data_IF_784391772594
#
_entry.id   IF_784391772594
#
_cell.length_a   1.000
_cell.length_b   1.000
_cell.length_c   1.000
_cell.angle_alpha   90.00
_cell.angle_beta   90.00
_cell.angle_gamma   90.00
#
_symmetry.space_group_name_H-M   'P 1'
#
loop_
_entity.id
_entity.type
_entity.pdbx_description
1 polymer ?
#
# COMPACT_ATOMS: atom_id res chain seq x y z
N UNK A 1 5.20 3.23 -18.37
CA UNK A 1 6.30 3.20 -18.36
C UNK A 1 6.99 4.04 -16.27
N UNK A 2 7.13 2.97 -15.96
CA UNK A 2 7.85 4.02 -14.61
C UNK A 2 9.50 4.59 -15.66
N UNK A 3 9.77 5.90 -15.15
CA UNK A 3 10.99 6.68 -15.42
C UNK A 3 11.56 5.89 -14.93
N UNK A 4 12.92 5.57 -15.30
CA UNK A 4 14.28 4.69 -14.63
C UNK A 4 14.88 5.11 -13.91
N UNK A 5 15.07 6.11 -13.58
CA UNK A 5 15.86 7.05 -12.37
C UNK A 5 14.70 6.97 -11.29
N UNK A 6 13.54 6.90 -11.39
CA UNK A 6 12.79 6.76 -10.14
C UNK A 6 12.61 5.39 -9.72
N UNK A 7 12.57 4.80 -10.72
CA UNK A 7 12.67 2.91 -10.23
C UNK A 7 13.50 2.77 -9.88
N UNK A 8 15.04 2.78 -10.31
CA UNK A 8 16.28 2.63 -9.18
C UNK A 8 16.34 3.19 -8.38
N UNK A 9 15.59 4.70 -8.02
CA UNK A 9 15.98 5.05 -6.61
C UNK A 9 14.76 4.08 -5.62
N UNK A 10 13.74 3.78 -6.24
CA UNK A 10 12.71 3.30 -5.63
C UNK A 10 13.43 1.88 -5.26
N UNK A 11 14.13 1.28 -5.84
CA UNK A 11 15.30 0.28 -5.32
C UNK A 11 16.02 0.55 -4.93
N UNK A 12 16.84 1.57 -5.05
CA UNK A 12 18.11 1.90 -3.76
C UNK A 12 17.48 2.14 -2.51
N UNK A 13 16.23 2.85 -2.28
CA UNK A 13 15.18 3.14 -1.20
C UNK A 13 15.16 1.80 -0.73
N UNK A 14 14.55 0.90 -0.56
CA UNK A 14 14.08 -0.32 -0.63
C UNK A 14 15.62 -1.17 -0.12
N UNK A 15 15.97 -1.16 -0.55
CA UNK A 15 17.74 -2.00 -0.55
C UNK A 15 17.99 -1.20 0.62
N UNK A 16 18.32 -0.08 1.53
CA UNK A 16 18.56 0.66 2.35
C UNK A 16 17.81 0.57 3.46
N UNK A 17 17.01 0.36 3.19
CA UNK A 17 15.48 0.28 4.52
C UNK A 17 14.82 -0.46 5.05
N UNK A 18 14.39 -2.11 3.89
CA UNK A 18 14.05 -3.01 4.38
C UNK A 18 14.12 -3.42 5.08
N UNK A 19 15.45 -3.45 6.21
CA UNK A 19 15.86 -4.26 7.24
C UNK A 19 15.13 -3.12 8.82
N UNK A 20 14.55 -2.04 8.31
CA UNK A 20 13.58 -1.31 9.41
C UNK A 20 12.06 -1.87 9.41
N UNK A 21 11.50 -2.49 8.16
CA UNK A 21 10.37 -2.94 8.12
C UNK A 21 9.98 -4.21 8.93
N UNK A 22 9.61 -3.75 10.36
CA UNK A 22 9.31 -4.87 11.51
C UNK A 22 8.17 -5.72 11.45
N UNK A 23 8.40 -7.33 11.20
CA UNK A 23 7.65 -7.82 11.63
C UNK A 23 6.37 -8.47 12.28
N UNK A 24 5.43 -8.29 11.89
CA UNK A 24 3.99 -8.44 12.78
C UNK A 24 3.06 -9.54 12.00
N UNK A 25 2.37 -9.88 12.51
CA UNK A 25 1.16 -10.85 11.49
C UNK A 25 -0.02 -9.69 11.35
N UNK A 26 -0.41 -9.95 10.10
CA UNK A 26 -0.81 -9.04 8.90
C UNK A 26 -1.97 -10.07 8.45
N UNK A 27 -3.53 -9.39 8.36
CA UNK A 27 -4.30 -10.06 6.94
C UNK A 27 -3.60 -10.07 5.66
N UNK A 28 -3.14 -9.16 5.38
CA UNK A 28 -2.44 -8.60 4.08
C UNK A 28 -3.31 -9.07 3.00
N UNK A 29 -4.43 -8.90 3.33
CA UNK A 29 -5.54 -8.59 2.30
C UNK A 29 -6.98 -7.92 3.06
N UNK A 30 -6.64 -6.79 3.37
CA UNK A 30 -7.13 -5.98 4.09
C UNK A 30 -8.03 -4.85 3.58
N UNK A 31 -9.11 -5.23 2.83
CA UNK A 31 -9.88 -4.57 2.03
C UNK A 31 -11.10 -4.38 2.28
N UNK A 32 -12.09 -3.63 1.87
CA UNK A 32 -13.50 -3.17 2.15
C UNK A 32 -14.22 -4.84 1.96
N UNK A 33 -14.09 -5.32 1.19
CA UNK A 33 -14.46 -6.70 0.53
C UNK A 33 -14.48 -7.92 1.60
N UNK A 34 -13.62 -7.86 2.73
CA UNK A 34 -13.25 -8.45 3.77
C UNK A 34 -13.56 -8.09 4.56
N UNK A 35 -14.31 -7.43 4.67
CA UNK A 35 -15.52 -6.76 6.51
C UNK A 35 -16.86 -7.06 5.98
N UNK A 36 -17.24 -7.74 7.32
CA UNK A 36 -18.65 -7.62 7.19
C UNK A 36 -19.10 -7.38 8.48
N UNK A 37 -20.19 -6.36 8.19
CA UNK A 37 -20.58 -6.06 9.41
C UNK A 37 -22.51 -6.85 10.55
N UNK A 38 -22.45 -7.07 11.36
CA UNK A 38 -23.47 -8.14 11.92
C UNK A 38 -24.51 -7.28 12.50
N UNK A 39 -24.23 -5.64 12.26
CA UNK A 39 -25.44 -5.18 12.61
C UNK A 39 -24.91 -4.32 14.23
N UNK A 40 -23.64 -4.58 14.74
CA UNK A 40 -22.81 -4.35 15.84
C UNK A 40 -21.61 -3.82 15.98
N UNK A 41 -21.29 -4.77 15.34
CA UNK A 41 -19.31 -4.92 14.64
C UNK A 41 -19.24 -5.15 13.06
N UNK A 42 -17.52 -4.85 13.06
CA UNK A 42 -17.00 -5.19 11.84
C UNK A 42 -16.16 -6.43 12.34
N UNK A 43 -16.67 -7.12 11.47
CA UNK A 43 -15.53 -8.74 11.46
C UNK A 43 -14.82 -8.87 10.12
N UNK A 44 -13.84 -9.08 10.16
CA UNK A 44 -12.60 -9.41 9.38
C UNK A 44 -12.85 -10.79 8.97
N UNK A 45 -12.65 -11.36 7.77
CA UNK A 45 -12.60 -12.30 7.19
C UNK A 45 -11.91 -12.43 5.90
N UNK A 46 -11.41 -13.61 5.59
CA UNK A 46 -10.57 -14.02 4.16
C UNK A 46 -9.22 -14.38 4.80
N UNK A 47 -8.58 -14.86 5.61
CA UNK A 47 -6.79 -15.08 6.20
C UNK A 47 -6.19 -15.82 5.44
N UNK A 48 -6.89 -16.03 3.84
CA UNK A 48 -6.16 -16.76 3.35
C UNK A 48 -4.66 -16.58 2.66
N UNK A 49 -4.66 -14.68 2.72
CA UNK A 49 -3.38 -14.20 2.71
C UNK A 49 -2.42 -14.35 4.00
N UNK A 50 -2.95 -14.34 5.43
CA UNK A 50 -2.46 -14.24 6.50
C UNK A 50 -0.91 -14.77 6.61
N UNK A 51 0.02 -14.33 7.13
CA UNK A 51 1.20 -14.48 7.46
C UNK A 51 1.81 -13.66 9.10
N UNK A 52 2.72 -14.09 10.01
CA UNK A 52 3.16 -14.27 11.13
C UNK A 52 4.15 -12.83 10.68
N UNK A 53 4.56 -12.69 9.26
CA UNK A 53 6.39 -11.98 9.19
C UNK A 53 6.01 -11.05 8.23
N UNK A 54 4.59 -10.06 8.02
CA UNK A 54 4.46 -9.09 7.33
C UNK A 54 4.93 -7.77 7.97
N UNK A 55 5.45 -6.56 7.11
CA UNK A 55 5.36 -5.48 7.50
C UNK A 55 4.04 -4.60 8.29
N UNK A 56 4.66 -4.30 9.53
CA UNK A 56 3.92 -3.61 10.61
C UNK A 56 2.87 -2.97 10.14
N UNK A 57 3.34 -2.35 9.07
CA UNK A 57 2.25 -1.08 8.75
C UNK A 57 1.57 -1.49 7.09
N UNK A 58 1.43 -2.84 6.95
CA UNK A 58 1.34 -3.48 5.88
C UNK A 58 -0.33 -3.58 5.80
N UNK A 59 -1.32 -3.99 6.33
CA UNK A 59 -2.19 -3.65 6.31
C UNK A 59 -3.21 -2.48 6.41
N UNK A 60 -2.56 -1.31 7.31
CA UNK A 60 -2.57 0.17 6.95
C UNK A 60 -2.44 0.50 5.71
N UNK A 61 -1.36 0.36 5.18
CA UNK A 61 -1.03 0.67 4.01
C UNK A 61 -1.69 0.04 2.90
N UNK A 62 -1.86 -1.57 2.93
CA UNK A 62 -2.63 -1.91 1.57
C UNK A 62 -4.23 -0.96 1.53
N UNK A 63 -4.52 -0.94 2.93
CA UNK A 63 -6.00 -0.60 2.68
C UNK A 63 -6.31 0.88 2.54
N UNK A 64 -5.09 2.01 2.82
CA UNK A 64 -5.53 3.13 2.23
C UNK A 64 -4.81 3.60 1.20
N UNK A 65 -3.39 2.99 0.69
CA UNK A 65 -2.51 3.19 -0.49
C UNK A 65 -3.43 3.55 -1.86
N UNK A 66 -4.08 2.01 -1.66
CA UNK A 66 -4.48 1.70 -3.16
C UNK A 66 -5.58 2.68 -3.09
N UNK A 67 -6.80 3.20 -2.75
CA UNK A 67 -7.67 3.88 -2.40
C UNK A 67 -7.34 5.13 -2.93
N UNK A 68 -6.30 5.61 -2.33
CA UNK A 68 -5.35 6.38 -2.55
C UNK A 68 -4.88 7.08 -3.82
N UNK A 69 -4.54 5.95 -4.49
CA UNK A 69 -4.06 5.64 -5.85
C UNK A 69 -5.13 5.39 -6.79
N UNK A 70 -6.34 4.99 -6.64
CA UNK A 70 -7.21 4.30 -7.37
C UNK A 70 -8.81 5.65 -7.46
N UNK A 71 -8.93 5.96 -6.29
CA UNK A 71 -9.91 6.76 -5.75
C UNK A 71 -9.48 8.18 -5.65
N UNK A 72 -8.81 9.28 -6.33
CA UNK A 72 -8.56 10.66 -6.15
C UNK A 72 -9.28 11.69 -5.32
N UNK A 73 -10.74 11.31 -5.17
CA UNK A 73 -11.42 11.75 -5.01
C UNK A 73 -11.92 11.32 -3.13
N UNK A 74 -10.84 10.19 -2.84
CA UNK A 74 -11.02 9.53 -1.32
C UNK A 74 -9.40 9.89 -0.57
N UNK A 75 -8.20 10.43 -1.76
CA UNK A 75 -7.10 10.23 -1.48
C UNK A 75 -6.57 10.91 0.16
N UNK A 76 -7.29 12.46 0.20
CA UNK A 76 -7.18 13.12 1.17
C UNK A 76 -7.71 12.38 2.63
N UNK A 77 -8.67 12.04 2.77
CA UNK A 77 -9.68 10.81 3.87
C UNK A 77 -8.34 9.53 4.06
N UNK A 78 -8.13 9.27 2.63
CA UNK A 78 -7.32 7.91 3.22
C UNK A 78 -5.86 8.01 3.66
N UNK A 79 -5.49 9.11 3.33
CA UNK A 79 -4.30 9.93 4.26
C UNK A 79 -4.72 10.22 5.94
N UNK A 80 -5.94 11.04 5.96
CA UNK A 80 -5.94 11.10 7.14
C UNK A 80 -6.48 10.05 8.53
N UNK A 81 -7.36 9.08 7.48
CA UNK A 81 -6.94 8.02 8.83
C UNK A 81 -6.13 7.15 8.82
N UNK A 82 -5.32 7.09 7.57
CA UNK A 82 -3.55 6.63 8.06
C UNK A 82 -3.01 7.45 9.52
N UNK A 83 -2.62 8.51 8.86
CA UNK A 83 -2.27 9.74 9.96
C UNK A 83 -2.44 9.17 11.41
N UNK A 84 -4.00 9.11 11.20
CA UNK A 84 -4.92 8.75 12.49
C UNK A 84 -4.39 7.33 13.74
N UNK A 85 -4.62 6.07 12.32
CA UNK A 85 -4.23 4.92 13.02
C UNK A 85 -2.88 4.86 13.39
N UNK A 86 -1.54 5.49 12.75
CA UNK A 86 -0.13 5.50 13.18
C UNK A 86 -0.08 6.57 14.35
N UNK A 87 -1.10 7.80 14.90
CA UNK A 87 -0.91 8.39 15.87
C UNK A 87 -1.37 7.41 16.99
N UNK A 88 -2.74 6.73 16.96
CA UNK A 88 -3.94 5.35 17.56
C UNK A 88 -2.38 4.53 18.19
N UNK A 89 -1.66 3.97 17.66
CA UNK A 89 -1.20 2.70 17.47
C UNK A 89 0.59 3.06 17.85
N UNK A 90 0.96 4.33 17.85
CA UNK A 90 1.95 4.74 18.26
C UNK A 90 3.17 4.63 16.73
N UNK A 91 4.07 6.08 17.18
CA UNK A 91 5.23 6.68 16.12
C UNK A 91 6.07 5.78 16.58
N UNK A 92 7.47 4.75 15.60
CA UNK A 92 8.96 5.10 15.90
C UNK A 92 9.58 5.63 15.15
N UNK A 93 10.61 5.96 15.53
CA UNK A 93 11.63 7.05 14.52
C UNK A 93 11.61 6.10 13.25
N UNK A 94 11.61 5.31 12.93
CA UNK A 94 10.98 4.30 11.65
C UNK A 94 10.16 4.09 10.79
N UNK A 95 9.01 4.80 11.53
CA UNK A 95 7.59 4.53 10.78
C UNK A 95 7.60 4.93 9.71
N UNK A 96 8.03 6.07 9.19
CA UNK A 96 7.85 6.83 7.99
C UNK A 96 8.77 6.26 6.95
N UNK A 97 9.79 5.76 7.25
CA UNK A 97 10.29 4.56 6.55
C UNK A 97 9.92 3.42 6.29
N UNK A 98 9.55 3.10 7.02
CA UNK A 98 8.31 1.51 6.80
C UNK A 98 7.40 1.63 6.05
N UNK A 99 6.25 2.34 6.18
CA UNK A 99 5.26 2.88 5.60
C UNK A 99 6.24 3.84 3.56
N UNK A 100 7.11 4.19 3.57
CA UNK A 100 7.86 4.45 2.35
C UNK A 100 8.31 3.17 1.58
N UNK A 101 8.81 2.39 2.13
CA UNK A 101 9.23 0.74 1.67
C UNK A 101 7.59 0.41 1.09
N UNK A 102 6.77 0.24 2.12
CA UNK A 102 5.66 -0.77 1.89
C UNK A 102 4.78 -0.01 0.42
N UNK A 103 4.97 1.85 0.74
CA UNK A 103 3.88 2.21 -0.43
C UNK A 103 4.76 2.32 -2.04
N UNK A 104 6.18 2.10 -1.71
CA UNK A 104 6.73 1.54 -2.85
C UNK A 104 6.39 0.46 -3.80
N UNK A 105 6.79 -0.93 -2.37
CA UNK A 105 6.17 -2.10 -2.83
C UNK A 105 4.64 -2.15 -3.35
N UNK A 106 4.24 -1.42 -2.61
CA UNK A 106 3.04 -2.00 -3.11
C UNK A 106 2.15 -1.35 -4.66
N UNK A 107 2.30 0.23 -4.42
CA UNK A 107 2.74 0.97 -5.91
C UNK A 107 3.35 0.07 -7.27
N UNK A 108 4.70 -0.29 -7.07
CA UNK A 108 4.73 -1.51 -7.68
C UNK A 108 4.02 -2.84 -8.16
N UNK A 109 3.20 -3.30 -7.40
CA UNK A 109 2.40 -4.69 -7.32
C UNK A 109 1.36 -4.19 -8.35
N UNK A 110 0.46 -2.97 -7.65
CA UNK A 110 -0.76 -2.53 -8.42
C UNK A 110 -0.12 -2.01 -9.96
N UNK A 111 0.86 -1.67 -10.04
CA UNK A 111 1.37 -1.83 -11.87
C UNK A 111 1.58 -3.17 -12.56
N UNK A 112 1.60 -3.95 -11.64
CA UNK A 112 1.68 -5.21 -12.02
C UNK A 112 0.52 -5.64 -12.60
N UNK A 113 -0.72 -5.57 -11.34
CA UNK A 113 -2.05 -6.30 -11.20
C UNK A 113 -2.41 -5.80 -12.45
N UNK A 114 -2.39 -4.23 -12.58
CA UNK A 114 -3.04 -3.62 -13.61
C UNK A 114 -2.22 -3.60 -15.16
N UNK A 115 -1.04 -4.21 -15.10
CA UNK A 115 -0.30 -4.62 -16.58
C UNK A 115 -1.10 -6.20 -16.54
N UNK A 116 -0.99 -6.92 -15.68
CA UNK A 116 -1.21 -8.30 -15.90
C UNK A 116 -3.01 -8.87 -16.59
N UNK A 117 -3.24 -9.43 -17.71
CA UNK A 117 -4.34 -9.82 -18.02
C UNK A 117 -4.78 -11.42 -17.15
N UNK A 118 -5.46 -11.21 -15.84
CA UNK A 118 -6.12 -12.15 -15.29
C UNK A 118 -5.68 -12.97 -14.52
N UNK A 119 -5.58 -12.74 -13.31
CA UNK A 119 -5.65 -13.71 -11.80
C UNK A 119 -6.77 -13.95 -11.51
N UNK A 120 -6.86 -15.05 -11.14
CA UNK A 120 -8.16 -15.93 -11.25
C UNK A 120 -9.46 -15.57 -10.47
N UNK A 121 -10.34 -15.33 -11.30
CA UNK A 121 -11.16 -15.06 -10.56
C UNK A 121 -11.61 -13.57 -9.37
N UNK A 122 -10.20 -12.96 -9.63
CA UNK A 122 -10.46 -11.45 -8.51
C UNK A 122 -10.79 -10.52 -9.66
N UNK A 123 -11.65 -9.34 -9.75
CA UNK A 123 -12.78 -8.59 -10.55
C UNK A 123 -11.79 -8.05 -11.50
N UNK A 124 -12.55 -7.40 -12.90
CA UNK A 124 -12.11 -7.34 -14.19
C UNK A 124 -11.20 -6.48 -13.93
N UNK A 125 -9.71 -6.35 -13.81
CA UNK A 125 -8.85 -5.52 -13.43
C UNK A 125 -8.91 -4.45 -14.90
N UNK A 126 -9.38 -3.38 -14.36
CA UNK A 126 -9.22 -1.80 -15.14
C UNK A 126 -7.96 -1.74 -15.66
N UNK A 127 -7.40 -1.73 -17.16
CA UNK A 127 -6.22 -1.58 -17.75
C UNK A 127 -5.20 -0.52 -17.17
N UNK A 128 -4.19 -0.35 -16.85
CA UNK A 128 -3.44 0.64 -16.33
C UNK A 128 -3.35 2.27 -16.80
N UNK A 129 -4.11 2.45 -16.59
CA UNK A 129 -4.51 4.04 -17.29
C UNK A 129 -2.94 4.93 -17.38
N UNK A 130 -2.81 6.64 -18.10
CA UNK A 130 -1.87 6.87 -17.84
C UNK A 130 -1.94 7.74 -16.38
N UNK A 131 -3.07 8.13 -15.97
CA UNK A 131 -3.31 8.70 -14.53
C UNK A 131 -2.90 7.89 -13.46
N UNK A 132 -3.33 6.58 -13.22
CA UNK A 132 -3.42 5.99 -11.90
C UNK A 132 -1.46 5.89 -12.08
N UNK A 133 -0.98 5.59 -13.68
CA UNK A 133 0.19 5.51 -13.31
C UNK A 133 1.23 6.50 -12.77
N UNK A 134 0.76 7.59 -13.46
CA UNK A 134 1.05 9.10 -12.79
C UNK A 134 1.07 9.26 -11.70
N UNK A 135 -0.41 8.92 -10.75
CA UNK A 135 -0.53 9.05 -9.52
C UNK A 135 0.37 8.14 -8.18
N UNK A 136 0.73 6.88 -9.29
CA UNK A 136 1.66 5.96 -8.39
C UNK A 136 3.01 6.67 -8.25
N UNK A 137 3.87 7.01 -9.74
CA UNK A 137 5.24 8.13 -10.17
C UNK A 137 5.31 9.39 -8.96
N UNK A 138 4.20 10.09 -8.79
CA UNK A 138 4.02 11.25 -8.08
C UNK A 138 4.28 10.42 -6.86
N UNK A 139 3.80 9.72 -5.97
CA UNK A 139 3.95 9.28 -5.04
C UNK A 139 5.16 9.05 -4.45
N UNK A 140 6.18 8.15 -5.69
CA UNK A 140 7.28 7.30 -5.25
C UNK A 140 8.27 9.04 -5.32
N UNK A 141 8.48 10.00 -6.27
CA UNK A 141 8.97 10.95 -6.21
C UNK A 141 8.84 11.83 -4.49
N UNK A 142 7.88 11.64 -3.55
CA UNK A 142 7.55 12.13 -2.91
C UNK A 142 7.95 11.70 -1.30
N UNK A 143 8.08 9.69 -1.39
CA UNK A 143 8.60 9.66 -0.58
C UNK A 143 10.25 9.25 -0.94
N UNK A 144 10.79 9.15 -1.96
CA UNK A 144 12.06 9.34 -2.38
C UNK A 144 12.65 10.64 -1.67
N UNK A 145 13.70 10.84 -1.04
CA UNK A 145 14.22 11.82 -0.66
C UNK A 145 14.99 12.70 -1.44
N UNK A 146 15.09 13.94 -1.34
CA UNK A 146 15.28 15.02 -2.32
C UNK A 146 16.31 14.88 -3.00
N UNK A 147 17.23 14.60 -4.06
CA UNK A 147 18.42 14.73 -4.58
C UNK A 147 19.10 15.88 -4.16
#
# INVERSE_FOLDING_TARGET
MIPPEIFRASLDFLRNNHSLCEARPMHADFTENNLLYDGDKYWLIDFESFRDDWPRWYDVVNFTYNREMERPETAERMRNIRRLVIEQLGEEPTTQREIACIKIVRGLSLIIEHMTLGGRNHAAIVPLDNALRQRIITSFTKLLPAR
#
